data_IF_487334654338
#
_entry.id   IF_487334654338
#
_cell.length_a   1.000
_cell.length_b   1.000
_cell.length_c   1.000
_cell.angle_alpha   90.00
_cell.angle_beta   90.00
_cell.angle_gamma   90.00
#
_symmetry.space_group_name_H-M   'P 1'
#
loop_
_entity.id
_entity.type
_entity.pdbx_description
1 polymer ?
#
# COMPACT_ATOMS: atom_id res chain seq x y z
N UNK A 1 13.41 -12.03 13.21
CA UNK A 1 12.86 -11.34 11.76
C UNK A 1 12.35 -12.65 11.05
N UNK A 2 10.93 -12.86 10.89
CA UNK A 2 10.68 -14.28 10.51
C UNK A 2 11.24 -14.16 8.34
N UNK A 3 10.55 -14.84 7.64
CA UNK A 3 10.23 -14.83 6.12
C UNK A 3 9.80 -13.74 5.89
N UNK A 4 8.32 -13.63 6.15
CA UNK A 4 7.40 -12.66 6.33
C UNK A 4 7.43 -11.00 6.33
N UNK A 5 8.18 -11.08 7.47
CA UNK A 5 8.87 -9.91 7.79
C UNK A 5 9.60 -8.98 7.13
N UNK A 6 10.69 -10.05 6.75
CA UNK A 6 11.80 -9.65 5.31
C UNK A 6 10.89 -9.07 4.57
N UNK A 7 10.13 -10.10 3.88
CA UNK A 7 9.13 -9.97 2.49
C UNK A 7 8.22 -8.59 2.71
N UNK A 8 7.73 -8.47 3.84
CA UNK A 8 6.82 -7.09 4.49
C UNK A 8 8.02 -5.89 4.03
N UNK A 9 8.81 -5.89 4.70
CA UNK A 9 10.32 -5.21 4.28
C UNK A 9 10.80 -4.38 3.55
N UNK A 10 10.73 -5.62 2.32
CA UNK A 10 10.55 -5.34 0.67
C UNK A 10 9.68 -4.95 0.05
N UNK A 11 8.18 -5.24 0.11
CA UNK A 11 7.12 -4.84 0.09
C UNK A 11 6.35 -3.33 0.02
N UNK A 12 6.86 -2.37 1.51
CA UNK A 12 6.27 -1.74 1.97
C UNK A 12 7.45 -0.59 1.25
N UNK A 13 7.78 -0.90 0.50
CA UNK A 13 9.22 0.14 -0.26
C UNK A 13 8.51 0.91 -1.07
N UNK A 14 8.43 2.26 -1.33
CA UNK A 14 8.02 3.13 -2.87
C UNK A 14 8.46 2.98 -3.80
N UNK A 15 9.82 2.57 -3.33
CA UNK A 15 10.38 1.81 -4.75
C UNK A 15 11.45 0.56 -4.41
N UNK A 16 11.06 -0.18 -5.73
CA UNK A 16 11.33 -1.75 -5.23
C UNK A 16 12.40 -1.54 -6.80
N UNK A 17 13.70 -1.58 -6.62
CA UNK A 17 15.08 -1.52 -7.27
C UNK A 17 15.41 -2.85 -7.84
N UNK A 18 15.75 -3.04 -9.00
CA UNK A 18 16.08 -4.38 -9.61
C UNK A 18 16.72 -5.95 -8.22
N UNK A 19 17.88 -5.24 -7.79
CA UNK A 19 18.21 -6.35 -6.82
C UNK A 19 16.99 -6.70 -5.37
N UNK A 20 16.70 -5.85 -4.95
CA UNK A 20 15.62 -6.15 -4.16
C UNK A 20 13.93 -6.55 -4.34
N UNK A 21 13.81 -6.05 -5.40
CA UNK A 21 12.77 -6.83 -6.50
C UNK A 21 13.18 -8.35 -6.22
N UNK A 22 14.45 -8.91 -6.60
CA UNK A 22 14.95 -10.48 -6.79
C UNK A 22 14.77 -11.14 -5.53
N UNK A 23 15.78 -10.61 -4.78
CA UNK A 23 15.65 -10.55 -3.28
C UNK A 23 13.83 -11.03 -3.24
N UNK A 24 12.97 -10.48 -3.51
CA UNK A 24 11.58 -10.36 -2.95
C UNK A 24 11.51 -11.94 -3.77
N UNK A 25 10.93 -12.00 -4.99
CA UNK A 25 10.90 -12.98 -5.86
C UNK A 25 11.57 -14.22 -5.17
N UNK A 26 12.76 -14.24 -4.40
CA UNK A 26 13.49 -15.58 -3.93
C UNK A 26 12.58 -15.59 -2.70
N UNK A 27 12.01 -14.88 -1.78
CA UNK A 27 11.19 -14.97 -0.85
C UNK A 27 9.64 -15.42 -0.70
N UNK A 28 9.45 -15.03 -2.51
CA UNK A 28 7.65 -15.38 -2.33
C UNK A 28 7.72 -16.64 -3.33
N UNK A 29 9.48 -17.25 -3.58
CA UNK A 29 9.35 -19.07 -4.42
C UNK A 29 9.19 -19.48 -2.88
N UNK A 30 9.06 -19.36 -1.75
CA UNK A 30 9.20 -20.15 -0.40
C UNK A 30 7.82 -20.33 -0.13
N UNK A 31 7.43 -21.38 0.63
CA UNK A 31 6.63 -21.45 1.47
C UNK A 31 6.77 -20.26 3.05
N UNK A 32 5.34 -19.09 2.58
CA UNK A 32 4.85 -18.37 3.15
C UNK A 32 3.74 -18.61 4.18
N UNK A 33 3.71 -17.74 4.93
CA UNK A 33 2.28 -18.01 6.19
C UNK A 33 1.13 -16.53 5.67
N UNK A 34 0.58 -16.91 4.79
CA UNK A 34 -0.33 -15.50 3.81
C UNK A 34 -1.08 -14.77 4.71
N UNK A 35 -1.00 -15.51 6.07
CA UNK A 35 -2.48 -15.03 6.67
C UNK A 35 -1.39 -13.88 7.87
N UNK A 36 -0.27 -14.24 7.96
CA UNK A 36 0.82 -13.38 8.61
C UNK A 36 1.13 -12.21 7.93
N UNK A 37 1.87 -12.85 6.31
CA UNK A 37 1.58 -11.69 5.75
C UNK A 37 0.53 -10.48 5.58
N UNK A 38 -0.73 -11.14 5.54
CA UNK A 38 -1.88 -9.98 5.57
C UNK A 38 -1.88 -9.21 6.92
N UNK A 39 -1.80 -10.17 7.91
CA UNK A 39 -1.49 -9.24 8.84
C UNK A 39 -0.78 -8.04 9.37
N UNK A 40 0.38 -8.16 8.92
CA UNK A 40 1.42 -7.57 9.13
C UNK A 40 1.26 -6.01 8.32
N UNK A 41 0.84 -6.28 7.28
CA UNK A 41 -0.16 -5.47 6.16
C UNK A 41 -0.58 -4.70 6.19
N UNK A 42 -1.49 -5.28 7.39
CA UNK A 42 -2.73 -4.24 7.54
C UNK A 42 -2.26 -3.62 9.09
N UNK A 43 -1.58 -4.33 9.99
CA UNK A 43 -1.40 -3.81 11.05
C UNK A 43 -0.02 -2.66 10.77
N UNK A 44 0.79 -2.56 10.05
CA UNK A 44 1.61 -1.67 9.57
C UNK A 44 0.80 -0.50 8.70
N UNK A 45 -0.48 -0.70 8.35
CA UNK A 45 -1.13 0.38 7.17
C UNK A 45 -0.41 -0.03 5.66
N UNK A 46 0.82 -0.84 5.19
CA UNK A 46 1.48 -0.58 4.61
C UNK A 46 1.18 -1.75 3.39
N UNK A 47 -0.26 -1.98 3.33
CA UNK A 47 -0.95 -2.54 2.18
C UNK A 47 -0.90 -2.07 0.89
N UNK A 48 -1.27 -1.11 0.97
CA UNK A 48 -1.40 -0.62 -0.49
C UNK A 48 0.00 -0.53 -1.45
N UNK A 49 1.18 0.11 -0.43
CA UNK A 49 2.76 -0.27 -0.59
C UNK A 49 2.72 -2.04 -1.04
N UNK A 50 2.69 -2.85 -0.53
CA UNK A 50 2.64 -4.50 -0.87
C UNK A 50 1.37 -4.95 -1.94
N UNK A 51 0.34 -4.13 -2.12
CA UNK A 51 -0.67 -4.74 -3.22
C UNK A 51 0.25 -4.02 -4.76
N UNK A 52 0.43 -2.78 -4.62
CA UNK A 52 1.39 -2.40 -6.12
C UNK A 52 2.46 -2.99 -5.96
N UNK A 53 3.55 -3.64 -5.23
CA UNK A 53 4.55 -4.59 -5.47
C UNK A 53 4.44 -5.36 -6.08
N UNK A 54 3.50 -6.12 -5.25
CA UNK A 54 3.14 -7.50 -5.94
C UNK A 54 2.31 -7.50 -6.98
N UNK A 55 1.62 -6.37 -7.48
CA UNK A 55 1.30 -6.20 -8.68
C UNK A 55 2.18 -6.11 -9.80
N UNK A 56 3.28 -5.43 -9.75
CA UNK A 56 4.71 -4.96 -10.71
C UNK A 56 5.61 -6.67 -10.13
N UNK A 57 5.76 -7.42 -9.35
CA UNK A 57 6.60 -8.67 -9.75
C UNK A 57 5.53 -9.46 -10.29
N UNK A 58 4.35 -9.52 -10.18
CA UNK A 58 3.61 -10.85 -10.58
C UNK A 58 3.96 -12.13 -10.00
N UNK A 59 4.40 -12.59 -9.22
CA UNK A 59 4.66 -13.82 -8.76
C UNK A 59 3.36 -14.98 -8.99
N UNK A 60 4.22 -16.39 -9.24
CA UNK A 60 3.08 -17.21 -9.40
C UNK A 60 2.55 -17.57 -7.62
N UNK A 61 1.62 -18.58 -7.65
CA UNK A 61 1.27 -19.25 -6.16
C UNK A 61 0.72 -18.68 -5.11
N UNK A 62 0.65 -16.76 -5.19
CA UNK A 62 -0.25 -16.54 -4.35
C UNK A 62 -1.55 -16.93 -4.56
N UNK A 63 -2.36 -17.60 -2.94
CA UNK A 63 -3.55 -17.49 -2.35
C UNK A 63 -4.61 -17.01 -2.83
N UNK A 64 -5.62 -17.06 -3.68
CA UNK A 64 -6.89 -16.23 -4.09
C UNK A 64 -7.49 -15.66 -3.10
N UNK A 65 -7.56 -16.22 -1.87
CA UNK A 65 -8.04 -15.45 -0.55
C UNK A 65 -7.45 -14.18 -0.78
N UNK A 66 -5.96 -14.46 -0.31
CA UNK A 66 -5.22 -13.20 -0.10
C UNK A 66 -5.12 -11.93 -0.98
N UNK A 67 -5.03 -12.57 -2.34
CA UNK A 67 -5.63 -11.53 -3.28
C UNK A 67 -6.35 -10.93 -3.34
N UNK A 68 -7.87 -11.57 -2.96
CA UNK A 68 -8.99 -11.17 -2.98
C UNK A 68 -9.31 -9.62 -1.75
N UNK A 69 -8.28 -10.71 -0.63
CA UNK A 69 -8.29 -9.55 0.64
C UNK A 69 -7.48 -8.32 0.54
N UNK A 70 -6.59 -8.63 -0.30
CA UNK A 70 -5.75 -7.35 -0.41
C UNK A 70 -6.32 -6.66 -1.89
N UNK A 71 -6.94 -6.87 -2.66
CA UNK A 71 -7.36 -5.83 -3.32
C UNK A 71 -8.96 -5.82 -3.23
N UNK A 72 -9.33 -6.14 -2.00
CA UNK A 72 -10.57 -5.31 -0.99
C UNK A 72 -9.43 -4.11 -0.38
N UNK A 73 -9.12 -4.40 0.56
CA UNK A 73 -8.33 -3.25 1.20
C UNK A 73 -7.70 -1.94 0.04
N UNK A 74 -6.68 -2.30 -0.80
CA UNK A 74 -6.94 -1.18 -1.88
C UNK A 74 -8.13 -0.54 -2.16
N UNK A 75 -9.19 -1.23 -2.62
CA UNK A 75 -10.68 -0.47 -3.18
C UNK A 75 -10.77 0.13 -1.81
N UNK A 76 -11.27 -0.15 -1.06
CA UNK A 76 -11.43 1.06 0.16
C UNK A 76 -10.40 1.99 0.87
N UNK A 77 -8.91 1.58 0.45
CA UNK A 77 -8.19 2.67 1.08
C UNK A 77 -8.28 3.70 -0.49
N UNK A 78 -8.47 3.19 -1.49
CA UNK A 78 -8.85 4.18 -3.18
C UNK A 78 -10.00 5.05 -2.63
N UNK A 79 -11.36 4.48 -2.29
CA UNK A 79 -12.31 5.13 -1.52
C UNK A 79 -12.26 5.92 -0.48
N UNK A 80 -11.18 5.47 0.47
CA UNK A 80 -11.09 6.41 1.59
C UNK A 80 -10.33 8.17 1.56
N UNK A 81 -9.61 7.87 0.29
CA UNK A 81 -8.94 9.23 -0.04
C UNK A 81 -9.52 9.60 -1.04
N UNK A 82 -10.34 9.29 -1.89
CA UNK A 82 -11.19 10.20 -2.54
C UNK A 82 -12.27 11.35 -2.16
N UNK A 83 -12.70 10.47 -0.72
CA UNK A 83 -13.65 11.28 0.40
C UNK A 83 -12.76 12.35 1.03
N UNK A 84 -11.39 12.17 1.36
CA UNK A 84 -10.79 12.76 1.72
C UNK A 84 -10.07 14.15 0.87
N UNK A 85 -9.66 13.66 -0.52
CA UNK A 85 -9.59 15.16 -1.09
C UNK A 85 -10.68 15.36 -1.64
N UNK A 86 -11.67 15.39 -1.77
CA UNK A 86 -13.09 16.23 -1.65
C UNK A 86 -13.35 17.01 -0.64
N UNK A 87 -12.89 16.72 0.44
CA UNK A 87 -13.11 17.34 1.88
C UNK A 87 -12.48 17.76 1.87
N UNK A 88 -11.12 18.05 1.88
CA UNK A 88 -9.77 18.74 1.88
C UNK A 88 -9.87 19.57 0.73
N UNK A 89 -10.10 19.13 -0.67
CA UNK A 89 -10.77 20.85 -1.65
C UNK A 89 -11.35 21.86 -1.20
N UNK A 90 -12.61 21.02 -0.49
CA UNK A 90 -13.98 22.16 0.56
C UNK A 90 -13.04 22.71 1.08
N UNK A 91 -12.66 22.33 2.37
CA UNK A 91 -11.68 22.95 3.38
C UNK A 91 -10.53 24.18 2.73
N UNK A 92 -9.67 24.04 1.80
CA UNK A 92 -8.73 24.32 1.29
C UNK A 92 -9.53 25.71 0.94
N UNK A 93 -10.84 25.51 -0.31
CA UNK A 93 -11.40 26.66 -0.48
C UNK A 93 -11.95 27.89 0.64
N UNK A 94 -12.23 27.32 1.68
CA UNK A 94 -13.02 28.44 2.14
C UNK A 94 -12.01 28.62 3.52
N UNK A 95 -10.70 28.35 3.14
CA UNK A 95 -9.91 28.95 3.96
C UNK A 95 -9.36 30.14 3.21
N UNK A 96 -9.24 29.86 1.84
CA UNK A 96 -8.76 30.71 0.84
C UNK A 96 -9.99 31.88 0.45
N UNK A 97 -11.12 31.52 0.45
CA UNK A 97 -12.00 32.94 0.62
C UNK A 97 -12.39 33.63 2.23
N UNK A 98 -11.81 32.94 3.23
CA UNK A 98 -11.95 33.86 4.06
C UNK A 98 -10.37 34.62 4.89
N UNK A 99 -9.31 34.39 3.19
CA UNK A 99 -7.96 35.35 3.22
C UNK A 99 -6.95 34.63 3.73
N UNK A 100 -7.08 33.00 4.46
CA UNK A 100 -6.61 32.41 5.65
C UNK A 100 -5.33 31.56 4.30
N UNK A 101 -3.74 31.47 3.97
CA UNK A 101 -3.20 30.70 3.40
C UNK A 101 -2.87 29.68 4.07
N UNK A 102 -3.35 28.15 3.13
CA UNK A 102 -3.21 26.91 3.77
C UNK A 102 -2.51 26.44 2.54
N UNK A 103 -1.35 25.54 2.69
CA UNK A 103 -0.89 24.52 1.78
C UNK A 103 -0.92 23.26 2.30
N UNK A 104 -1.81 22.41 0.90
CA UNK A 104 -1.59 20.87 1.78
C UNK A 104 -0.13 19.91 1.86
N UNK A 105 -0.49 19.72 2.50
CA UNK A 105 0.96 19.03 3.15
C UNK A 105 1.47 17.60 2.05
N UNK A 106 0.35 16.86 1.62
CA UNK A 106 0.73 15.82 0.40
C UNK A 106 -0.93 15.55 -0.19
N UNK A 107 -0.51 15.59 -1.41
CA UNK A 107 -1.64 15.45 -2.56
C UNK A 107 -2.54 16.26 -2.71
N UNK A 108 -3.10 17.14 -3.46
CA UNK A 108 -4.06 17.75 -4.12
C UNK A 108 -4.06 17.74 -5.70
N UNK A 109 -3.80 16.62 -6.47
CA UNK A 109 -3.72 16.63 -7.73
C UNK A 109 -4.80 15.75 -8.42
#
# INVERSE_FOLDING_TARGET
>A
MTLEDRLILLLARGRLPPPLAEEARSLLARPLRWDRVLQQARAQEVYPLVHRNLRALDPPGIPADFRAALDTLAKINALRNTLLAEELSSVLERLAVAGIPAAPLKGVT
#
